data_IF_309149062997
#
_entry.id   IF_309149062997
#
_cell.length_a   1.000
_cell.length_b   1.000
_cell.length_c   1.000
_cell.angle_alpha   90.00
_cell.angle_beta   90.00
_cell.angle_gamma   90.00
#
_symmetry.space_group_name_H-M   'P 1'
#
loop_
_entity.id
_entity.type
_entity.pdbx_description
1 polymer ?
#
# COMPACT_ATOMS: atom_id res chain seq x y z
N UNK A 1 14.71 2.71 7.92
CA UNK A 1 13.72 1.62 6.35
C UNK A 1 13.04 2.06 6.25
N UNK A 2 13.10 3.00 5.20
CA UNK A 2 12.08 3.53 4.07
C UNK A 2 11.68 2.41 3.31
N UNK A 3 9.83 2.45 3.22
CA UNK A 3 9.10 1.71 2.36
C UNK A 3 7.83 2.21 1.78
N UNK A 4 7.92 1.91 0.07
CA UNK A 4 7.10 2.74 -0.56
C UNK A 4 5.97 1.60 -0.28
N UNK A 5 4.68 2.31 0.02
CA UNK A 5 3.53 1.77 -0.10
C UNK A 5 2.49 2.11 -1.26
N UNK A 6 1.77 0.38 -1.70
CA UNK A 6 0.73 1.09 -3.35
C UNK A 6 -0.09 0.16 -3.22
N UNK A 7 -1.23 0.38 -3.67
CA UNK A 7 -2.28 -0.71 -3.82
C UNK A 7 -3.40 -0.26 -5.29
N UNK A 8 -3.61 -1.19 -5.55
CA UNK A 8 -5.20 -1.13 -6.38
C UNK A 8 -4.39 -0.29 -7.95
N UNK A 9 -3.32 -0.74 -8.30
CA UNK A 9 -2.74 -0.07 -9.66
C UNK A 9 -3.95 -0.52 -11.01
N UNK A 10 -4.59 -1.99 -11.05
CA UNK A 10 -5.04 -2.46 -11.91
C UNK A 10 -4.82 -2.16 -13.52
N UNK A 11 -3.74 -2.34 -13.76
CA UNK A 11 -3.10 -2.11 -15.21
C UNK A 11 -2.70 -3.91 -15.87
N UNK A 12 -3.27 -3.68 -16.73
CA UNK A 12 -3.73 -2.72 -17.58
C UNK A 12 -4.91 -2.55 -17.85
N UNK A 13 -6.16 -2.67 -17.35
CA UNK A 13 -7.49 -2.55 -17.22
C UNK A 13 -7.89 -1.15 -16.87
N UNK A 14 -7.24 -0.30 -16.82
CA UNK A 14 -7.92 0.91 -16.10
C UNK A 14 -6.90 2.31 -16.50
N UNK A 15 -5.49 1.30 -16.35
CA UNK A 15 -4.69 2.56 -17.20
C UNK A 15 -3.52 2.04 -17.61
N UNK A 16 -3.15 2.01 -19.01
CA UNK A 16 -1.94 1.74 -19.37
C UNK A 16 -0.13 0.92 -18.77
N UNK A 17 -0.42 2.32 -18.37
CA UNK A 17 1.31 2.14 -17.91
C UNK A 17 1.25 2.82 -16.42
N UNK A 18 2.21 2.66 -15.41
CA UNK A 18 2.02 2.93 -14.25
C UNK A 18 2.54 4.46 -14.28
N UNK A 19 2.52 5.45 -13.39
CA UNK A 19 2.12 6.87 -14.13
C UNK A 19 4.02 7.17 -13.23
N UNK A 20 4.80 7.78 -14.04
CA UNK A 20 6.12 8.67 -14.11
C UNK A 20 6.64 8.72 -12.44
N UNK A 21 5.42 9.45 -11.79
CA UNK A 21 5.18 9.91 -10.46
C UNK A 21 5.48 9.00 -9.63
N UNK A 22 4.84 7.72 -9.79
CA UNK A 22 5.12 6.66 -8.81
C UNK A 22 6.49 5.96 -8.80
N UNK A 23 6.95 5.95 -10.12
CA UNK A 23 8.41 5.75 -9.91
C UNK A 23 9.68 7.09 -8.87
N UNK A 24 8.95 7.92 -9.19
CA UNK A 24 9.95 9.19 -8.46
C UNK A 24 9.49 9.48 -7.43
N UNK A 25 8.28 8.62 -6.72
CA UNK A 25 7.51 9.37 -5.02
C UNK A 25 8.66 7.91 -4.52
N UNK A 26 9.27 7.02 -5.43
CA UNK A 26 9.52 5.66 -4.64
C UNK A 26 11.34 5.88 -4.95
N UNK A 27 11.63 6.74 -5.13
CA UNK A 27 13.32 6.70 -5.37
C UNK A 27 14.18 6.96 -3.94
N UNK A 28 14.86 6.05 -3.17
CA UNK A 28 15.56 5.69 -2.33
C UNK A 28 14.96 5.08 -1.76
N UNK A 29 13.93 3.88 -1.81
CA UNK A 29 13.38 2.85 -0.76
C UNK A 29 13.52 2.03 -0.68
N UNK A 30 13.66 1.62 0.35
CA UNK A 30 14.60 0.01 0.92
C UNK A 30 13.33 -1.38 0.04
N UNK A 31 12.53 -1.00 0.10
CA UNK A 31 11.26 -1.69 0.02
C UNK A 31 10.09 -1.22 -0.46
N UNK A 32 9.56 -2.28 -1.58
CA UNK A 32 8.05 -2.06 -1.67
C UNK A 32 7.65 -2.78 -1.18
N UNK A 33 5.78 -2.30 -1.03
CA UNK A 33 4.79 -3.32 -0.48
C UNK A 33 3.43 -3.23 -1.43
N UNK A 34 3.11 -3.87 -1.80
CA UNK A 34 1.72 -3.78 -2.58
C UNK A 34 0.41 -4.20 -2.16
N UNK A 35 -0.53 -3.55 -1.65
CA UNK A 35 -1.37 -4.34 -1.09
C UNK A 35 -2.57 -4.80 -2.27
N UNK A 36 -2.54 -5.36 -2.97
CA UNK A 36 -2.90 -6.32 -4.09
C UNK A 36 -3.85 -5.33 -5.18
N UNK A 37 -4.22 -6.28 -5.99
CA UNK A 37 -5.09 -5.80 -7.06
C UNK A 37 -4.36 -5.20 -8.10
N UNK A 38 -3.37 -5.73 -8.02
CA UNK A 38 -1.96 -5.21 -9.70
C UNK A 38 -2.00 -5.60 -10.46
N UNK A 39 -2.81 -6.52 -11.02
CA UNK A 39 -3.41 -7.67 -12.33
C UNK A 39 -2.70 -7.40 -13.35
N UNK A 40 -1.35 -7.40 -13.43
CA UNK A 40 -0.15 -7.89 -14.06
C UNK A 40 0.90 -7.92 -13.46
N UNK A 41 2.08 -9.10 -13.64
CA UNK A 41 3.41 -9.01 -13.99
C UNK A 41 4.07 -7.99 -13.74
N UNK A 42 3.59 -7.82 -14.84
CA UNK A 42 4.67 -6.15 -15.76
C UNK A 42 4.72 -4.87 -14.39
N UNK A 43 3.73 -4.62 -13.59
CA UNK A 43 3.49 -3.92 -12.64
C UNK A 43 4.96 -3.96 -11.40
N UNK A 44 4.80 -5.34 -11.09
CA UNK A 44 5.96 -5.80 -10.29
C UNK A 44 7.14 -5.58 -10.64
N UNK A 45 7.70 -5.92 -11.73
CA UNK A 45 8.52 -6.16 -12.95
C UNK A 45 9.61 -4.00 -13.08
N UNK A 46 8.01 -3.70 -13.06
CA UNK A 46 8.49 -2.29 -13.23
C UNK A 46 8.74 -1.81 -11.81
N UNK A 47 8.36 -2.20 -10.81
CA UNK A 47 8.57 -1.58 -9.61
C UNK A 47 9.78 -2.00 -8.59
N UNK A 48 9.87 -3.36 -9.37
CA UNK A 48 11.50 -4.06 -8.84
C UNK A 48 12.75 -3.67 -9.24
N UNK A 49 12.57 -2.60 -10.48
CA UNK A 49 13.41 -1.93 -11.06
C UNK A 49 14.45 -0.59 -10.06
N UNK A 50 13.27 -0.61 -8.85
CA UNK A 50 13.36 0.16 -8.00
C UNK A 50 13.61 0.12 -6.72
N UNK A 51 13.52 -1.08 -6.01
CA UNK A 51 13.64 -1.59 -4.95
C UNK A 51 12.76 -3.60 -4.68
N UNK A 52 13.41 -4.00 -4.12
CA UNK A 52 12.54 -5.18 -3.67
C UNK A 52 11.03 -5.38 -3.69
N UNK A 53 9.95 -5.99 -4.28
CA UNK A 53 8.66 -5.59 -4.10
C UNK A 53 7.89 -6.82 -3.34
N UNK A 54 7.40 -6.91 -2.31
CA UNK A 54 6.49 -7.77 -1.57
C UNK A 54 4.80 -7.62 -2.05
N UNK A 55 3.99 -8.14 -2.95
CA UNK A 55 2.41 -8.37 -3.13
C UNK A 55 1.66 -9.03 -2.46
N UNK A 56 0.51 -8.76 -2.30
CA UNK A 56 -0.29 -9.72 -2.21
C UNK A 56 -1.24 -9.43 -3.14
N UNK A 57 -2.30 -10.40 -2.85
CA UNK A 57 -3.68 -11.28 -3.85
C UNK A 57 -4.61 -10.10 -3.86
N UNK A 58 -5.00 -9.23 -4.59
CA UNK A 58 -6.36 -9.02 -4.63
C UNK A 58 -7.66 -9.37 -5.18
N UNK A 59 -8.67 -8.99 -5.29
CA UNK A 59 -9.79 -9.54 -5.85
C UNK A 59 -9.96 -9.89 -7.16
N UNK A 60 -9.16 -8.40 -7.56
CA UNK A 60 -9.16 -8.43 -9.15
C UNK A 60 -8.20 -9.15 -9.89
N UNK A 61 -7.50 -9.79 -8.78
CA UNK A 61 -6.12 -10.62 -9.20
C UNK A 61 -6.23 -11.86 -8.92
N UNK A 62 -7.66 -12.51 -8.28
CA UNK A 62 -8.55 -13.51 -8.58
C UNK A 62 -9.33 -13.38 -9.71
N UNK A 63 -9.69 -12.74 -10.09
CA UNK A 63 -10.77 -12.59 -10.94
C UNK A 63 -10.12 -12.76 -12.31
N UNK A 64 -8.99 -12.11 -12.73
CA UNK A 64 -8.01 -12.28 -13.73
C UNK A 64 -7.02 -13.32 -14.20
N UNK A 65 -6.65 -14.08 -13.00
CA UNK A 65 -5.65 -15.13 -13.12
C UNK A 65 -4.52 -14.66 -13.51
N UNK A 66 -3.98 -13.60 -13.80
CA UNK A 66 -2.80 -13.18 -14.13
C UNK A 66 -1.76 -13.61 -13.22
N UNK A 67 -1.64 -13.33 -12.20
CA UNK A 67 -1.03 -13.08 -10.97
C UNK A 67 -0.96 -13.88 -10.12
N UNK A 68 -0.15 -14.97 -9.53
CA UNK A 68 -0.20 -16.05 -8.25
C UNK A 68 0.27 -14.89 -7.28
N UNK A 69 -0.04 -14.66 -6.20
CA UNK A 69 0.28 -13.95 -4.91
C UNK A 69 -0.45 -14.36 -3.35
N UNK A 70 0.09 -14.65 -2.82
CA UNK A 70 -0.57 -14.97 -1.30
C UNK A 70 -1.73 -14.05 -0.84
N UNK A 71 -2.52 -14.37 -0.24
CA UNK A 71 -3.42 -13.92 0.19
C UNK A 71 -3.06 -12.30 1.60
N UNK A 72 -1.90 -12.86 2.25
CA UNK A 72 -0.81 -12.00 3.12
C UNK A 72 -0.04 -12.07 3.27
N UNK A 73 0.71 -11.18 3.55
CA UNK A 73 2.07 -11.29 4.49
C UNK A 73 2.66 -10.52 5.53
N UNK A 74 2.90 -11.13 6.67
CA UNK A 74 3.89 -10.66 7.65
C UNK A 74 5.51 -10.47 7.24
N UNK A 75 6.32 -9.07 7.76
CA UNK A 75 7.60 -8.76 7.47
C UNK A 75 7.91 -8.03 8.85
N UNK A 76 9.10 -7.94 9.21
CA UNK A 76 9.40 -7.32 9.72
C UNK A 76 10.54 -6.14 9.84
N UNK A 77 10.39 -5.03 9.98
CA UNK A 77 10.95 -3.93 9.64
C UNK A 77 11.34 -2.92 11.19
N UNK A 78 12.51 -3.22 11.17
CA UNK A 78 12.69 -2.58 12.41
C UNK A 78 12.25 -2.96 13.77
N UNK A 79 11.51 -2.40 14.53
CA UNK A 79 11.23 -3.45 15.97
C UNK A 79 9.62 -3.27 15.08
N UNK A 80 9.14 -3.01 13.89
CA UNK A 80 7.94 -3.04 13.80
C UNK A 80 7.64 -4.24 13.00
N UNK A 81 6.63 -5.15 13.11
CA UNK A 81 5.92 -6.25 12.76
C UNK A 81 4.67 -5.43 11.71
N UNK A 82 4.66 -5.67 10.45
CA UNK A 82 3.84 -5.26 9.76
C UNK A 82 3.43 -6.17 8.89
N UNK A 83 1.70 -6.20 8.91
CA UNK A 83 0.98 -7.29 7.90
C UNK A 83 0.11 -6.82 6.84
N UNK A 84 0.42 -7.37 5.55
CA UNK A 84 0.12 -6.51 3.98
C UNK A 84 -0.83 -8.09 4.25
N UNK A 85 -2.57 -7.23 3.72
CA UNK A 85 -3.79 -7.57 2.62
C UNK A 85 -4.25 -6.89 1.76
N UNK A 86 -5.07 -7.47 1.14
CA UNK A 86 -5.75 -6.39 0.38
C UNK A 86 -6.95 -5.64 1.40
N UNK A 87 -8.31 -6.40 2.17
CA UNK A 87 -9.00 -6.19 2.50
C UNK A 87 -10.63 -6.49 1.99
N UNK A 88 -10.54 -7.38 0.70
CA UNK A 88 -11.70 -6.73 -0.15
C UNK A 88 -12.59 -8.22 0.57
N UNK A 89 -11.97 -8.71 1.96
CA UNK A 89 -12.80 -10.11 2.58
C UNK A 89 -13.86 -9.29 3.67
N UNK A 90 -13.00 -8.11 4.05
CA UNK A 90 -13.78 -7.49 5.29
C UNK A 90 -14.99 -5.96 4.67
N UNK A 91 -15.22 -5.82 5.55
CA UNK A 91 -16.51 -5.10 5.59
C UNK A 91 -15.58 -3.73 4.74
N UNK A 92 -15.99 -2.85 3.83
CA UNK A 92 -15.33 -1.95 3.30
C UNK A 92 -15.41 -0.86 4.25
N UNK A 93 -14.12 0.01 4.38
CA UNK A 93 -14.30 1.04 5.27
C UNK A 93 -14.19 0.70 6.75
N UNK A 94 -14.15 -0.83 7.59
CA UNK A 94 -14.57 -0.97 8.46
C UNK A 94 -13.02 -1.11 9.28
N UNK A 95 -12.96 0.14 10.24
CA UNK A 95 -11.57 0.09 10.50
C UNK A 95 -11.38 -0.80 11.82
N UNK A 96 -12.41 -1.13 12.06
CA UNK A 96 -12.69 -2.43 13.89
C UNK A 96 -12.25 -3.69 12.80
N UNK A 97 -12.76 -4.13 11.87
CA UNK A 97 -12.37 -4.71 11.15
C UNK A 97 -10.82 -5.29 11.15
N UNK A 98 -10.38 -4.38 10.25
CA UNK A 98 -9.14 -4.38 10.20
C UNK A 98 -7.70 -4.26 11.50
N UNK A 99 -8.43 -3.37 12.46
CA UNK A 99 -7.60 -3.70 13.89
C UNK A 99 -7.99 -5.05 14.17
N UNK A 100 -9.23 -5.85 14.15
CA UNK A 100 -9.08 -7.44 14.86
C UNK A 100 -7.92 -8.04 13.57
N UNK A 101 -7.83 -7.78 11.95
CA UNK A 101 -7.32 -8.17 11.76
C UNK A 101 -5.92 -8.55 11.90
N UNK A 102 -5.69 -7.25 12.03
CA UNK A 102 -4.03 -7.13 12.43
C UNK A 102 -3.86 -7.65 14.00
N UNK A 103 -5.01 -7.92 14.56
CA UNK A 103 -4.37 -8.17 16.13
C UNK A 103 -4.19 -9.91 15.60
N UNK A 104 -5.10 -10.77 14.74
CA UNK A 104 -5.40 -11.80 14.68
C UNK A 104 -3.84 -12.05 13.59
N UNK A 105 -3.40 -11.31 12.77
CA UNK A 105 -1.82 -11.19 12.35
C UNK A 105 -0.66 -11.06 13.37
N UNK A 106 -0.84 -10.57 14.39
CA UNK A 106 -0.32 -10.22 15.99
C UNK A 106 1.02 -9.26 14.91
N UNK A 107 0.53 -8.09 14.14
CA UNK A 107 1.30 -7.11 13.89
C UNK A 107 0.68 -5.79 14.33
N UNK A 108 1.40 -4.73 14.66
CA UNK A 108 0.79 -3.60 14.65
C UNK A 108 1.26 -2.29 14.01
N UNK A 109 1.51 -2.44 12.54
CA UNK A 109 1.37 -1.56 11.51
C UNK A 109 0.45 -2.54 10.53
N UNK A 110 -0.78 -2.14 9.59
CA UNK A 110 -1.76 -3.11 8.81
C UNK A 110 -1.77 -2.47 7.43
N UNK A 111 -1.04 -2.75 6.30
CA UNK A 111 -1.23 -2.32 5.13
C UNK A 111 -2.53 -2.58 4.35
N UNK A 112 -3.57 -2.24 3.87
CA UNK A 112 -4.76 -2.86 3.10
C UNK A 112 -4.90 -1.89 1.69
N UNK A 113 -5.55 -2.26 0.84
CA UNK A 113 -6.30 -1.79 0.07
C UNK A 113 -7.26 -1.62 -0.29
N UNK A 114 -8.03 -2.02 -1.71
CA UNK A 114 -9.35 -1.65 -1.60
C UNK A 114 -10.22 -0.89 -2.00
N UNK A 115 -10.26 0.04 -0.87
CA UNK A 115 -10.87 0.95 -0.50
C UNK A 115 -10.61 2.28 -1.93
N UNK A 116 -9.63 2.27 -2.57
CA UNK A 116 -8.86 2.99 -3.36
C UNK A 116 -8.98 4.86 -2.74
N UNK A 117 -9.01 4.72 -1.07
CA UNK A 117 -9.35 5.68 -0.79
C UNK A 117 -7.83 6.08 0.56
N UNK A 118 -7.00 6.48 0.39
CA UNK A 118 -5.98 6.80 0.89
C UNK A 118 -5.89 7.53 2.31
N UNK A 119 -5.74 6.72 3.65
CA UNK A 119 -5.93 6.71 4.90
C UNK A 119 -4.68 6.10 5.75
N UNK A 120 -4.70 7.31 7.15
CA UNK A 120 -3.36 6.19 8.11
C UNK A 120 -4.62 6.96 9.22
N UNK A 121 -4.47 6.13 10.08
CA UNK A 121 -5.27 5.83 11.88
C UNK A 121 -4.68 4.77 12.76
N UNK A 122 -4.19 5.11 14.21
CA UNK A 122 -3.98 4.80 14.84
C UNK A 122 -5.21 4.61 15.31
N UNK A 123 -5.22 3.43 15.85
CA UNK A 123 -6.40 2.44 16.94
C UNK A 123 -5.50 2.12 18.12
N UNK A 124 -5.30 2.03 19.29
CA UNK A 124 -4.48 1.59 20.19
C UNK A 124 -2.87 1.78 20.03
N UNK A 125 -2.35 0.77 20.03
CA UNK A 125 -0.86 0.33 19.33
C UNK A 125 -1.12 -0.22 18.38
N UNK A 126 -2.08 0.02 17.05
CA UNK A 126 -2.08 -0.46 16.08
C UNK A 126 -2.27 0.58 14.88
N UNK A 127 -1.32 0.56 13.59
CA UNK A 127 -1.12 1.45 12.81
C UNK A 127 -2.24 1.33 11.40
N UNK A 128 -3.23 1.19 10.82
CA UNK A 128 -3.70 1.35 9.71
C UNK A 128 -3.35 2.16 8.96
N UNK A 129 -3.11 1.42 7.29
CA UNK A 129 -2.72 2.24 6.64
C UNK A 129 -2.93 1.89 5.19
N UNK A 130 -3.92 2.99 4.40
CA UNK A 130 -4.34 2.60 2.91
C UNK A 130 -3.81 3.34 2.12
N UNK A 131 -2.71 3.05 1.12
CA UNK A 131 -1.91 3.97 0.16
C UNK A 131 -2.95 4.75 -0.90
N UNK A 132 -3.94 4.19 -0.97
CA UNK A 132 -5.13 4.77 -1.92
C UNK A 132 -4.71 3.86 -3.26
N UNK A 133 -5.23 4.76 -4.11
CA UNK A 133 -4.62 4.09 -5.85
C UNK A 133 -3.97 4.95 -6.63
N UNK A 134 -3.39 4.84 -7.51
CA UNK A 134 -2.08 5.65 -8.30
C UNK A 134 -3.11 5.64 -9.67
N UNK A 135 -3.70 4.77 -10.05
CA UNK A 135 -4.17 5.03 -11.06
C UNK A 135 -5.83 5.27 -11.16
N UNK A 136 -6.54 4.30 -9.89
CA UNK A 136 -8.46 4.81 -9.83
C UNK A 136 -8.43 5.33 -8.58
N UNK A 137 -8.70 6.42 -7.80
CA UNK A 137 -8.78 7.03 -7.09
C UNK A 137 -10.36 7.23 -6.64
N UNK A 138 -10.59 7.03 -5.65
CA UNK A 138 -12.24 7.29 -4.98
C UNK A 138 -12.09 8.48 -4.15
N UNK A 139 -11.06 8.84 -3.72
CA UNK A 139 -11.08 10.15 -3.15
C UNK A 139 -10.82 11.72 -4.40
N UNK A 140 -10.71 11.69 -5.56
CA UNK A 140 -10.61 12.20 -6.24
C UNK A 140 -9.12 12.39 -6.72
N UNK A 141 -7.92 11.65 -5.88
CA UNK A 141 -6.90 12.07 -5.50
C UNK A 141 -6.02 10.98 -5.76
N UNK A 142 -5.20 10.32 -6.76
CA UNK A 142 -4.28 9.47 -7.11
C UNK A 142 -2.84 9.45 -6.20
N UNK A 143 -3.10 8.72 -5.82
CA UNK A 143 -1.83 8.78 -4.12
C UNK A 143 -1.04 6.75 -4.31
N UNK A 144 -0.18 7.26 -3.82
CA UNK A 144 0.93 6.13 -3.22
C UNK A 144 1.13 6.57 -1.95
N UNK A 145 1.67 6.12 -0.63
CA UNK A 145 2.97 6.21 0.48
C UNK A 145 3.90 5.97 0.72
N UNK A 146 5.09 6.51 1.55
CA UNK A 146 6.29 6.12 1.99
C UNK A 146 5.44 6.29 3.50
N UNK A 147 6.20 4.97 3.71
CA UNK A 147 6.33 4.73 5.57
C UNK A 147 8.15 4.74 5.92
N UNK A 148 8.25 5.64 6.72
CA UNK A 148 10.10 5.56 7.04
C UNK A 148 9.78 5.31 8.43
N UNK A 149 10.14 4.38 9.32
CA UNK A 149 10.67 3.85 10.26
C UNK A 149 12.43 3.85 10.86
N UNK A 150 12.14 4.75 11.91
CA UNK A 150 13.47 4.55 13.06
C UNK A 150 13.00 4.61 14.01
N UNK A 151 14.01 3.15 14.17
CA UNK A 151 13.70 2.67 15.63
C UNK A 151 11.57 2.34 15.77
N UNK A 152 11.91 2.99 17.20
CA UNK A 152 10.10 3.33 17.37
C UNK A 152 9.31 4.28 16.85
N UNK A 153 10.40 4.92 15.58
CA UNK A 153 9.55 6.46 15.41
C UNK A 153 8.98 6.17 13.78
N UNK A 154 7.70 5.87 13.77
CA UNK A 154 6.83 5.84 12.31
C UNK A 154 6.21 6.99 11.91
N UNK A 155 6.98 7.51 10.86
CA UNK A 155 6.13 8.22 9.88
C UNK A 155 5.69 7.79 8.29
N UNK A 156 4.57 8.36 8.02
CA UNK A 156 3.92 7.80 7.15
C UNK A 156 3.82 9.40 6.05
N UNK A 157 3.93 9.16 4.75
CA UNK A 157 3.83 10.58 3.96
C UNK A 157 2.99 10.18 2.93
N UNK A 158 1.51 10.22 2.33
CA UNK A 158 0.85 10.32 1.21
C UNK A 158 1.44 11.12 0.09
N UNK A 159 1.79 10.91 -1.13
CA UNK A 159 2.69 11.27 -2.26
C UNK A 159 1.05 11.46 -3.53
N UNK A 160 1.12 12.56 -3.43
CA UNK A 160 -0.42 12.87 -4.86
C UNK A 160 0.44 12.37 -6.18
N UNK A 161 0.06 11.21 -7.24
CA UNK A 161 1.05 10.97 -8.22
C UNK A 161 0.83 11.50 -9.45
N UNK A 162 -0.55 12.62 -9.44
CA UNK A 162 -0.64 12.48 -10.48
C UNK A 162 -0.69 14.42 -10.84
N UNK A 163 -0.05 15.09 -11.80
CA UNK A 163 0.27 16.48 -12.08
C UNK A 163 0.84 16.97 -10.48
N UNK A 164 1.94 17.63 -11.11
CA UNK A 164 3.17 18.18 -10.37
C UNK A 164 2.77 18.92 -9.06
N UNK A 165 2.20 18.49 -8.03
CA UNK A 165 2.07 18.88 -6.77
C UNK A 165 2.61 18.37 -5.43
N UNK A 166 3.33 18.42 -4.89
CA UNK A 166 3.92 17.38 -3.48
C UNK A 166 3.05 18.24 -2.46
N UNK A 167 2.27 17.97 -1.90
CA UNK A 167 1.83 18.68 -0.48
C UNK A 167 2.22 17.78 0.82
N UNK A 168 2.82 17.89 1.51
CA UNK A 168 3.13 17.41 2.80
C UNK A 168 2.35 17.22 3.39
N UNK A 169 2.11 16.05 3.94
CA UNK A 169 0.52 16.01 5.12
C UNK A 169 1.14 15.13 6.89
N UNK A 170 2.13 15.79 7.44
CA UNK A 170 2.75 15.57 8.76
C UNK A 170 1.41 15.13 9.31
N UNK A 171 1.25 13.66 9.54
CA UNK A 171 0.60 13.32 11.15
C UNK A 171 1.29 13.91 12.46
N UNK A 172 1.23 15.15 13.00
CA UNK A 172 2.13 15.16 14.24
C UNK A 172 1.24 14.40 15.46
N UNK A 173 1.84 13.21 15.95
CA UNK A 173 1.73 12.38 16.73
C UNK A 173 1.63 13.27 18.21
#
# INVERSE_FOLDING_TARGET
MKIGLISDTHIPDRLSLLPENVIKAFEGVDLILHAGDVTDYEVIEKLEKIAPVLAVEGNMDRRFGRVDLPKSRIIKAENQKIGILHGDRLMRGDMDQLAYKALEMEVNILISGHTHIPHAEKIKDIILINPGSPTVPRSGERTVATLEINSDKVEIEFVKVWKNSFKKKQLKH
#
